data_IF_909660964639
#
_entry.id   IF_909660964639
#
_cell.length_a   1.000
_cell.length_b   1.000
_cell.length_c   1.000
_cell.angle_alpha   90.00
_cell.angle_beta   90.00
_cell.angle_gamma   90.00
#
_symmetry.space_group_name_H-M   'P 1'
#
loop_
_entity.id
_entity.type
_entity.pdbx_description
1 polymer ?
#
# COMPACT_ATOMS: atom_id res chain seq x y z
N UNK A 1 -61.72 -7.52 -26.14
CA UNK A 1 -61.00 -6.17 -26.41
C UNK A 1 -59.82 -6.45 -25.88
N UNK A 2 -58.43 -5.89 -26.42
CA UNK A 2 -57.03 -6.08 -26.19
C UNK A 2 -56.70 -4.64 -25.48
N UNK A 3 -56.57 -4.77 -24.00
CA UNK A 3 -56.71 -3.64 -23.04
C UNK A 3 -54.67 -4.00 -22.71
N UNK A 4 -53.81 -3.27 -23.60
CA UNK A 4 -52.89 -2.79 -23.39
C UNK A 4 -52.21 -1.87 -22.36
N UNK A 5 -51.51 -2.24 -21.00
CA UNK A 5 -51.08 -1.84 -20.17
C UNK A 5 -50.15 -0.49 -20.86
N UNK A 6 -50.09 0.75 -20.39
CA UNK A 6 -49.46 1.98 -20.91
C UNK A 6 -48.08 2.19 -20.50
N UNK A 7 -47.35 2.26 -21.04
CA UNK A 7 -45.89 2.23 -20.14
C UNK A 7 -46.30 3.90 -19.51
N UNK A 8 -45.82 3.54 -18.15
CA UNK A 8 -46.08 4.31 -17.02
C UNK A 8 -44.63 4.72 -17.18
N UNK A 9 -44.60 6.25 -18.11
CA UNK A 9 -43.32 7.45 -17.76
C UNK A 9 -42.46 7.28 -16.64
N UNK A 10 -41.39 6.50 -16.50
CA UNK A 10 -40.44 7.04 -15.13
C UNK A 10 -39.53 8.20 -15.08
N UNK A 11 -40.60 8.82 -14.48
CA UNK A 11 -39.62 10.19 -13.91
C UNK A 11 -38.18 9.54 -13.59
N UNK A 12 -37.20 10.62 -13.82
CA UNK A 12 -35.87 10.72 -13.67
C UNK A 12 -35.35 10.59 -12.50
N UNK A 13 -35.71 9.78 -11.65
CA UNK A 13 -35.58 9.52 -10.33
C UNK A 13 -34.10 9.26 -10.11
N UNK A 14 -33.49 10.73 -9.62
CA UNK A 14 -31.70 10.76 -9.06
C UNK A 14 -31.18 9.09 -8.47
N UNK A 15 -30.21 8.75 -9.36
CA UNK A 15 -29.01 7.69 -9.31
C UNK A 15 -28.66 8.08 -7.72
N UNK A 16 -28.64 7.05 -6.93
CA UNK A 16 -27.64 7.22 -5.70
C UNK A 16 -26.14 7.11 -6.46
N UNK A 17 -25.72 8.61 -5.33
CA UNK A 17 -24.38 9.19 -6.04
C UNK A 17 -23.22 7.94 -5.95
N UNK A 18 -23.41 6.73 -6.03
CA UNK A 18 -22.15 5.60 -6.55
C UNK A 18 -22.84 4.56 -6.86
N UNK A 19 -23.30 4.48 -7.62
CA UNK A 19 -23.72 3.18 -8.65
C UNK A 19 -22.59 2.67 -9.12
N UNK A 20 -21.84 1.57 -8.49
CA UNK A 20 -20.58 1.20 -9.08
C UNK A 20 -20.83 0.05 -10.34
N UNK A 21 -20.93 0.46 -11.52
CA UNK A 21 -21.42 0.39 -12.54
C UNK A 21 -19.99 -0.95 -13.39
N UNK A 22 -20.33 -2.32 -13.41
CA UNK A 22 -19.47 -3.11 -13.99
C UNK A 22 -18.29 -2.53 -15.19
N UNK A 23 -18.84 -1.38 -15.43
CA UNK A 23 -17.80 -0.66 -16.96
C UNK A 23 -17.15 0.11 -16.13
N UNK A 24 -17.02 0.62 -14.67
CA UNK A 24 -15.86 1.66 -14.05
C UNK A 24 -13.93 1.40 -14.05
N UNK A 25 -14.53 -0.24 -14.75
CA UNK A 25 -12.97 -0.60 -14.57
C UNK A 25 -11.81 0.14 -15.29
N UNK A 26 -12.37 0.12 -16.75
CA UNK A 26 -11.78 1.25 -17.74
C UNK A 26 -11.62 2.74 -17.80
N UNK A 27 -12.27 3.16 -17.02
CA UNK A 27 -11.96 4.90 -16.73
C UNK A 27 -10.76 5.18 -15.89
N UNK A 28 -10.31 6.07 -16.96
CA UNK A 28 -8.86 6.60 -16.59
C UNK A 28 -9.39 7.72 -15.03
N UNK A 29 -8.77 7.22 -13.95
CA UNK A 29 -8.95 7.36 -12.43
C UNK A 29 -8.37 8.54 -12.53
N UNK A 30 -8.51 9.99 -12.91
CA UNK A 30 -7.26 11.18 -12.50
C UNK A 30 -7.98 11.56 -11.03
N UNK A 31 -7.15 11.47 -10.12
CA UNK A 31 -7.21 11.41 -8.76
C UNK A 31 -7.51 13.37 -8.12
N UNK A 32 -8.65 13.84 -9.22
CA UNK A 32 -8.78 15.36 -8.65
C UNK A 32 -8.26 15.61 -7.49
N UNK A 33 -7.39 15.13 -6.80
CA UNK A 33 -7.75 15.54 -4.64
C UNK A 33 -7.12 16.61 -4.51
N UNK A 34 -8.29 16.93 -4.14
CA UNK A 34 -7.97 18.29 -3.02
C UNK A 34 -6.84 18.78 -2.63
N UNK A 35 -6.36 19.77 -3.22
CA UNK A 35 -4.54 20.14 -2.38
C UNK A 35 -4.77 20.98 -1.01
N UNK A 36 -5.06 20.25 -0.02
CA UNK A 36 -5.05 20.91 1.08
C UNK A 36 -3.59 21.15 1.47
N UNK A 37 -3.53 22.91 1.15
CA UNK A 37 -2.34 23.76 1.45
C UNK A 37 -2.46 23.76 3.02
N UNK A 38 -1.30 22.56 4.09
CA UNK A 38 -0.96 22.99 5.30
C UNK A 38 0.30 23.74 5.39
N UNK A 39 0.21 24.85 6.75
CA UNK A 39 1.11 25.58 6.86
C UNK A 39 2.84 25.14 7.05
N UNK A 40 3.55 25.84 6.44
CA UNK A 40 4.47 25.01 6.63
C UNK A 40 5.18 25.73 8.01
N UNK A 41 5.70 24.21 8.38
CA UNK A 41 6.75 23.81 8.74
C UNK A 41 6.49 22.43 9.13
N UNK A 42 7.23 21.34 8.98
CA UNK A 42 7.52 20.28 9.35
C UNK A 42 7.93 18.91 8.09
N UNK A 43 8.48 18.36 8.75
CA UNK A 43 9.78 17.50 7.13
C UNK A 43 8.43 16.56 6.93
N UNK A 44 8.86 15.91 6.19
CA UNK A 44 7.63 14.89 5.04
C UNK A 44 7.66 13.62 6.53
N UNK A 45 6.08 13.40 6.97
CA UNK A 45 6.14 12.47 8.07
C UNK A 45 6.07 10.87 7.49
N UNK A 46 6.75 10.68 6.57
CA UNK A 46 6.99 9.53 6.81
C UNK A 46 8.62 9.59 6.04
N UNK A 47 9.28 10.26 6.29
CA UNK A 47 10.42 10.65 6.04
C UNK A 47 11.57 9.55 6.77
N UNK A 48 11.05 9.08 7.88
CA UNK A 48 12.10 7.70 8.45
C UNK A 48 11.52 6.80 7.99
N UNK A 49 10.36 6.05 7.47
CA UNK A 49 9.78 4.96 6.61
C UNK A 49 10.37 5.32 5.62
N UNK A 50 10.53 6.10 4.72
CA UNK A 50 11.07 6.07 3.30
C UNK A 50 12.50 5.89 3.29
N UNK A 51 13.32 6.67 4.67
CA UNK A 51 14.84 6.29 4.69
C UNK A 51 14.70 4.77 5.08
N UNK A 52 13.99 4.20 5.85
CA UNK A 52 14.08 2.76 6.44
C UNK A 52 14.07 1.82 5.50
N UNK A 53 12.88 1.80 4.55
CA UNK A 53 12.96 1.45 3.07
C UNK A 53 13.60 1.15 2.21
N UNK A 54 14.26 2.76 1.76
CA UNK A 54 15.52 2.73 1.45
C UNK A 54 17.23 1.92 1.37
N UNK A 55 17.45 1.71 2.96
CA UNK A 55 18.19 0.57 4.15
C UNK A 55 17.58 -0.62 3.68
N UNK A 56 16.67 -1.30 3.48
CA UNK A 56 16.29 -2.41 3.78
C UNK A 56 17.28 -3.46 2.77
N UNK A 57 17.21 -2.79 1.59
CA UNK A 57 17.98 -3.63 0.74
C UNK A 57 19.72 -4.41 0.90
N UNK A 58 20.27 -3.24 1.62
CA UNK A 58 21.44 -3.00 2.20
C UNK A 58 21.37 -4.45 3.38
N UNK A 59 20.14 -4.36 4.22
CA UNK A 59 19.99 -5.00 4.98
C UNK A 59 19.84 -6.37 4.63
N UNK A 60 19.00 -6.54 3.93
CA UNK A 60 19.01 -7.96 3.18
C UNK A 60 20.19 -8.16 2.23
N UNK A 61 20.74 -7.91 1.60
CA UNK A 61 22.13 -8.51 1.55
C UNK A 61 23.16 -8.35 2.36
N UNK A 62 23.36 -7.23 3.68
CA UNK A 62 24.33 -7.77 4.46
C UNK A 62 23.95 -9.26 5.14
N UNK A 63 22.82 -9.64 5.67
CA UNK A 63 22.07 -10.85 6.03
C UNK A 63 22.90 -12.03 4.78
N UNK A 64 22.80 -11.87 4.17
CA UNK A 64 22.93 -12.98 2.64
C UNK A 64 24.48 -13.05 2.50
N UNK A 65 25.40 -11.95 2.40
CA UNK A 65 26.48 -12.12 2.64
C UNK A 65 27.65 -12.65 3.72
N UNK A 66 26.16 -13.05 4.77
CA UNK A 66 26.98 -13.15 5.92
C UNK A 66 26.14 -14.50 6.53
N UNK A 67 26.33 -15.54 5.76
CA UNK A 67 25.28 -17.29 5.74
C UNK A 67 25.93 -17.84 6.52
N UNK A 68 27.37 -17.56 7.33
CA UNK A 68 27.48 -18.43 8.45
C UNK A 68 27.17 -17.50 9.98
N UNK A 69 27.45 -16.37 10.08
CA UNK A 69 25.99 -15.90 10.90
C UNK A 69 25.02 -16.50 11.60
N UNK A 70 25.16 -16.40 13.22
CA UNK A 70 23.87 -17.38 13.51
C UNK A 70 22.25 -16.15 13.53
N UNK A 71 21.59 -16.23 14.04
CA UNK A 71 20.24 -15.48 13.78
C UNK A 71 20.05 -14.37 14.97
N UNK A 72 21.55 -14.45 15.55
CA UNK A 72 21.59 -13.15 16.90
C UNK A 72 22.41 -12.15 16.68
N UNK A 73 23.37 -12.80 15.21
CA UNK A 73 24.47 -12.20 14.29
C UNK A 73 24.35 -10.68 14.41
N UNK A 74 25.21 -9.91 13.88
CA UNK A 74 24.97 -8.40 13.58
C UNK A 74 24.07 -8.10 12.44
N UNK A 75 24.16 -8.86 11.54
CA UNK A 75 23.57 -8.57 10.29
C UNK A 75 22.24 -8.91 10.74
N UNK A 76 21.70 -10.21 10.96
CA UNK A 76 20.47 -10.44 11.28
C UNK A 76 19.70 -9.31 12.01
N UNK A 77 20.23 -8.77 13.44
CA UNK A 77 19.89 -7.65 14.20
C UNK A 77 19.50 -6.60 13.57
N UNK A 78 20.34 -6.34 12.57
CA UNK A 78 20.24 -5.01 12.36
C UNK A 78 19.13 -5.12 10.95
N UNK A 79 18.60 -6.02 10.44
CA UNK A 79 17.98 -6.46 9.73
C UNK A 79 16.32 -6.79 10.50
N UNK A 80 16.61 -7.11 11.25
CA UNK A 80 15.37 -7.39 12.22
C UNK A 80 14.74 -5.71 12.91
N UNK A 81 16.22 -5.51 13.59
CA UNK A 81 15.52 -3.74 13.77
C UNK A 81 15.13 -2.56 12.70
N UNK A 82 15.16 -3.16 11.85
CA UNK A 82 14.83 -1.95 10.63
C UNK A 82 13.60 -2.90 10.02
N UNK A 83 13.53 -4.06 9.48
CA UNK A 83 12.10 -4.80 9.51
C UNK A 83 11.12 -4.52 10.60
N UNK A 84 10.93 -4.74 11.91
CA UNK A 84 10.24 -4.87 12.71
C UNK A 84 9.83 -2.96 12.69
N UNK A 85 11.19 -1.81 12.57
CA UNK A 85 10.76 -0.49 12.38
C UNK A 85 9.71 -0.37 11.15
N UNK A 86 9.98 -0.58 10.05
CA UNK A 86 9.13 -1.10 8.65
C UNK A 86 7.67 -1.08 9.08
N UNK A 87 7.80 -2.44 9.89
CA UNK A 87 6.66 -3.23 10.44
C UNK A 87 5.35 -2.34 10.82
N UNK A 88 5.84 -1.75 11.67
CA UNK A 88 4.98 -0.57 13.32
C UNK A 88 4.80 0.66 12.26
N UNK A 89 5.28 1.32 11.48
CA UNK A 89 4.97 2.09 10.50
C UNK A 89 3.91 2.22 9.77
N UNK A 90 3.43 3.14 10.37
CA UNK A 90 1.82 3.60 9.50
C UNK A 90 2.11 4.64 8.09
N UNK A 91 2.11 4.16 6.80
CA UNK A 91 2.36 5.12 5.69
C UNK A 91 1.05 6.71 6.46
N UNK A 92 1.83 7.59 5.82
CA UNK A 92 0.83 9.14 6.27
C UNK A 92 0.41 9.64 4.33
N UNK A 93 1.53 9.48 3.54
CA UNK A 93 1.78 9.59 2.50
C UNK A 93 1.82 8.47 1.22
N UNK A 94 1.35 9.14 0.34
CA UNK A 94 1.22 8.04 -0.80
C UNK A 94 3.08 8.27 -1.43
N UNK A 95 3.92 8.57 -1.22
CA UNK A 95 5.47 8.36 -1.36
C UNK A 95 5.81 7.41 -0.03
N UNK A 96 5.41 7.28 1.20
CA UNK A 96 5.74 6.29 2.27
C UNK A 96 5.02 5.14 2.05
N UNK A 97 3.84 4.58 1.19
CA UNK A 97 3.08 3.83 1.04
C UNK A 97 3.77 3.39 -0.06
N UNK A 98 4.12 3.91 -0.92
CA UNK A 98 5.41 3.51 -2.18
C UNK A 98 6.38 3.03 -1.90
N UNK A 99 7.24 3.66 -0.91
CA UNK A 99 8.47 3.18 -0.40
C UNK A 99 8.18 1.48 0.72
N UNK A 100 6.89 1.38 1.46
CA UNK A 100 6.48 0.54 1.98
C UNK A 100 6.47 -0.79 0.69
N UNK A 101 5.67 -0.26 -0.28
CA UNK A 101 5.17 -1.50 -1.33
C UNK A 101 6.85 -1.76 -1.43
N UNK A 102 7.54 -0.97 -2.36
CA UNK A 102 8.99 -1.95 -2.85
C UNK A 102 9.70 -2.23 -1.91
N UNK A 103 9.65 -1.96 -0.28
CA UNK A 103 10.04 -3.13 0.79
C UNK A 103 9.56 -4.27 0.57
N UNK A 104 8.34 -4.15 0.95
CA UNK A 104 7.47 -5.62 0.81
C UNK A 104 8.22 -5.93 -0.46
N UNK A 105 7.93 -5.87 -1.50
CA UNK A 105 8.45 -6.34 -3.24
C UNK A 105 9.72 -7.26 -2.99
N UNK A 106 10.85 -6.24 -2.32
CA UNK A 106 12.07 -6.89 -1.81
C UNK A 106 12.02 -8.28 -1.10
N UNK A 107 11.59 -8.13 0.18
CA UNK A 107 10.94 -9.61 1.29
C UNK A 107 10.31 -10.37 0.18
N UNK A 108 9.55 -9.99 -0.65
CA UNK A 108 8.97 -11.42 -1.48
C UNK A 108 9.81 -11.67 -2.77
N UNK A 109 11.08 -11.67 -3.24
CA UNK A 109 11.77 -11.56 -3.94
C UNK A 109 13.23 -11.92 -3.58
N UNK A 110 13.54 -12.09 -2.20
CA UNK A 110 15.26 -11.96 -1.86
C UNK A 110 15.33 -13.74 -1.42
N UNK A 111 14.57 -13.82 -0.62
CA UNK A 111 14.65 -15.24 -0.26
C UNK A 111 14.69 -16.31 -0.90
N UNK A 112 13.38 -16.20 -1.83
CA UNK A 112 13.43 -16.77 -2.95
C UNK A 112 13.85 -17.00 -4.73
N UNK A 113 13.98 -17.96 -5.30
CA UNK A 113 14.01 -17.45 -7.02
C UNK A 113 13.15 -16.78 -7.67
N UNK A 114 11.68 -16.88 -6.88
CA UNK A 114 10.33 -16.46 -7.72
C UNK A 114 9.89 -15.72 -7.07
N UNK A 115 8.98 -14.74 -6.88
CA UNK A 115 8.21 -13.62 -6.09
C UNK A 115 7.30 -14.76 -5.47
N UNK A 116 7.19 -15.41 -3.93
CA UNK A 116 6.69 -15.56 -2.76
C UNK A 116 6.46 -14.70 -1.60
N UNK A 117 5.30 -14.30 -1.72
CA UNK A 117 4.81 -13.49 -0.24
C UNK A 117 4.78 -14.45 0.97
N UNK A 118 4.30 -15.54 0.96
CA UNK A 118 4.26 -16.79 1.85
C UNK A 118 5.74 -16.78 3.26
N UNK A 119 5.04 -16.84 4.43
CA UNK A 119 5.81 -16.88 5.16
C UNK A 119 7.24 -16.14 5.40
N UNK A 120 6.80 -14.45 4.72
CA UNK A 120 7.39 -13.24 4.72
C UNK A 120 6.50 -12.44 5.22
N UNK A 121 7.83 -11.24 5.80
CA UNK A 121 6.60 -9.78 5.87
C UNK A 121 6.13 -9.53 4.44
N UNK A 122 6.17 -9.52 3.56
CA UNK A 122 5.67 -8.91 2.39
C UNK A 122 3.67 -9.56 2.70
N UNK A 123 3.59 -10.47 3.16
CA UNK A 123 2.49 -11.04 3.37
C UNK A 123 1.28 -9.96 4.22
N UNK A 124 2.16 -9.90 5.65
CA UNK A 124 1.23 -8.70 6.64
C UNK A 124 1.23 -7.21 5.71
N UNK A 125 2.30 -7.14 5.37
CA UNK A 125 2.61 -5.44 4.53
C UNK A 125 1.48 -5.53 3.62
N UNK A 126 1.48 -6.24 2.89
CA UNK A 126 0.69 -5.91 1.83
C UNK A 126 -0.76 -6.03 2.34
N UNK A 127 -1.31 -6.40 3.26
CA UNK A 127 -2.70 -5.79 3.92
C UNK A 127 -2.42 -4.45 4.63
N UNK A 128 -1.46 -4.47 5.23
CA UNK A 128 -1.02 -2.73 5.58
C UNK A 128 -1.61 -1.91 4.65
N UNK A 129 -0.98 -2.17 3.75
CA UNK A 129 -0.38 -1.25 2.34
C UNK A 129 -2.23 -0.94 1.48
N UNK A 130 -2.99 -1.68 1.58
CA UNK A 130 -4.45 -2.05 0.92
C UNK A 130 -5.27 -0.96 1.97
N UNK A 131 -4.75 -0.98 3.32
CA UNK A 131 -5.82 -0.28 4.42
C UNK A 131 -5.12 0.97 4.26
N UNK A 132 -4.03 1.49 4.27
CA UNK A 132 -3.46 2.82 4.20
C UNK A 132 -3.65 3.28 2.86
N UNK A 133 -3.85 2.25 1.61
CA UNK A 133 -4.52 3.22 0.19
C UNK A 133 -5.99 3.94 0.39
N UNK A 134 -6.53 2.95 1.16
CA UNK A 134 -8.21 3.58 1.61
C UNK A 134 -8.43 4.50 2.21
N UNK A 135 -7.60 4.22 3.76
CA UNK A 135 -7.58 5.80 4.80
C UNK A 135 -6.76 6.43 3.92
N UNK A 136 -6.01 7.02 2.90
CA UNK A 136 -5.42 7.95 2.16
C UNK A 136 -6.47 8.66 1.31
N UNK A 137 -7.04 7.57 0.51
CA UNK A 137 -8.49 7.93 -0.21
C UNK A 137 -9.57 8.48 0.79
N UNK A 138 -9.73 8.42 2.07
CA UNK A 138 -10.64 9.03 2.74
C UNK A 138 -11.80 7.85 2.76
N UNK A 139 -11.21 6.45 2.55
CA UNK A 139 -12.50 4.97 2.94
C UNK A 139 -11.81 4.54 4.03
N UNK A 140 -12.38 4.65 4.86
CA UNK A 140 -11.59 3.63 6.33
C UNK A 140 -12.46 4.17 7.28
#
# INVERSE_FOLDING_TARGET
MADTPSAANAAPGRAPPFGLDRRSWTAPLVPTLPHAVAPAMIGNPDHDLIRRCAEHLACLEAVKASPDEEEDGPAWCAYESNRDAISAAQPQTLAGLIAKARAAKLEATFWDSFENIHDTMAEPWAWDLVNALLRLAGEG
#
